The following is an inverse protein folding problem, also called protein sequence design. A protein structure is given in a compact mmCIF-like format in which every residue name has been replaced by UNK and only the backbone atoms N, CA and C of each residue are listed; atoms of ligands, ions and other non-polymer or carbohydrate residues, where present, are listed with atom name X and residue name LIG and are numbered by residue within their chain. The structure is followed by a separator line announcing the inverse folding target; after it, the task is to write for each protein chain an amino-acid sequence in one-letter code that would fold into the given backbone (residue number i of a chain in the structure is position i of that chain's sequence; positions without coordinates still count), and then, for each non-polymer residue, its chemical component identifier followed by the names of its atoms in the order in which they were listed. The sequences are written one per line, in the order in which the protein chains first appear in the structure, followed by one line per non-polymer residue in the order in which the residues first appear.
data_IF_288993067040
#
_entry.id   IF_288993067040
#
_cell.length_a   1.000
_cell.length_b   1.000
_cell.length_c   1.000
_cell.angle_alpha   90.00
_cell.angle_beta   90.00
_cell.angle_gamma   90.00
#
_symmetry.space_group_name_H-M   'P 1'
#
loop_
_entity.id
_entity.type
_entity.pdbx_description
1 polymer ?
#
# COMPACT_ATOMS: atom_id res chain seq x y z
N UNK A 1 -6.38 16.02 -13.52
CA UNK A 1 -5.35 16.90 -14.78
C UNK A 1 -5.29 16.01 -15.99
N UNK A 2 -4.77 16.98 -17.00
CA UNK A 2 -4.69 16.41 -17.84
C UNK A 2 -3.48 16.98 -19.14
N UNK A 3 -2.84 16.45 -19.79
CA UNK A 3 -1.90 17.28 -20.50
C UNK A 3 -2.41 17.65 -21.43
N UNK A 4 -2.39 18.89 -21.45
CA UNK A 4 -3.20 19.90 -22.48
C UNK A 4 -2.59 19.70 -24.08
N UNK A 5 -1.46 20.16 -24.03
CA UNK A 5 -0.57 20.44 -25.41
C UNK A 5 0.83 19.69 -24.78
N UNK A 6 1.98 18.90 -25.78
CA UNK A 6 2.97 19.26 -26.19
C UNK A 6 3.53 19.95 -27.12
N UNK A 7 4.16 20.62 -27.17
CA UNK A 7 5.15 21.50 -28.58
C UNK A 7 6.03 21.68 -28.59
N UNK A 8 6.97 22.00 -29.18
CA UNK A 8 7.92 23.16 -29.38
C UNK A 8 8.13 24.38 -28.70
N UNK A 9 9.44 24.63 -28.16
CA UNK A 9 9.49 25.38 -26.75
C UNK A 9 8.85 26.98 -27.45
N UNK A 10 9.52 27.39 -28.37
CA UNK A 10 8.53 28.83 -29.01
C UNK A 10 7.13 28.76 -28.96
N UNK A 11 6.33 27.50 -29.18
CA UNK A 11 5.15 28.02 -29.18
C UNK A 11 4.30 28.45 -27.80
N UNK A 12 5.34 28.58 -26.87
CA UNK A 12 4.51 28.72 -25.79
C UNK A 12 4.88 30.33 -25.38
N UNK A 13 5.71 31.11 -25.62
CA UNK A 13 6.02 32.23 -25.63
C UNK A 13 5.10 33.25 -25.10
N UNK A 14 3.55 33.32 -25.61
CA UNK A 14 2.69 34.10 -24.80
C UNK A 14 2.13 33.07 -23.50
N UNK A 15 2.63 32.61 -23.30
CA UNK A 15 1.63 31.72 -22.17
C UNK A 15 1.87 32.22 -21.10
N UNK A 16 0.83 32.83 -20.42
CA UNK A 16 0.19 33.61 -18.86
C UNK A 16 0.43 32.86 -17.94
N UNK A 17 0.73 31.31 -17.67
CA UNK A 17 0.25 30.78 -16.61
C UNK A 17 1.93 30.41 -16.13
N UNK A 18 1.81 29.57 -14.83
CA UNK A 18 3.03 29.68 -14.15
C UNK A 18 4.14 28.56 -15.01
N UNK A 19 5.17 28.89 -14.51
CA UNK A 19 6.38 28.11 -16.01
C UNK A 19 7.22 27.61 -14.54
N UNK A 20 7.72 26.11 -15.21
CA UNK A 20 8.68 25.79 -14.59
C UNK A 20 9.74 25.40 -15.00
N UNK A 21 11.05 26.03 -14.98
CA UNK A 21 12.23 25.30 -16.13
C UNK A 21 12.28 24.16 -15.52
N UNK A 22 12.57 23.36 -16.34
CA UNK A 22 13.19 21.81 -16.11
C UNK A 22 14.50 21.86 -16.94
N UNK A 23 15.23 22.78 -17.31
CA UNK A 23 16.59 22.81 -18.21
C UNK A 23 17.59 22.07 -17.96
N UNK A 24 17.92 20.85 -18.53
CA UNK A 24 18.75 19.62 -18.48
C UNK A 24 18.18 18.80 -17.24
N UNK A 25 16.30 18.21 -17.46
CA UNK A 25 15.56 17.57 -17.15
C UNK A 25 15.24 16.53 -17.91
N UNK A 26 14.79 15.69 -17.23
CA UNK A 26 13.66 14.99 -18.08
C UNK A 26 12.36 14.69 -17.05
N UNK A 27 10.91 15.46 -18.10
CA UNK A 27 9.94 15.14 -17.35
C UNK A 27 9.35 14.06 -17.45
N UNK A 28 9.69 12.86 -16.04
CA UNK A 28 8.26 11.67 -16.76
C UNK A 28 7.09 11.61 -15.58
N UNK A 29 5.81 11.30 -15.72
CA UNK A 29 4.93 10.49 -14.63
C UNK A 29 5.37 10.29 -13.97
N UNK A 30 5.02 10.55 -12.53
CA UNK A 30 5.19 10.13 -10.73
C UNK A 30 5.25 8.45 -11.35
N UNK A 31 6.21 7.86 -10.59
CA UNK A 31 6.75 6.41 -10.59
C UNK A 31 5.53 5.71 -9.46
N UNK A 32 5.27 4.74 -9.47
CA UNK A 32 4.07 3.58 -8.77
C UNK A 32 4.84 2.41 -8.01
N UNK A 33 4.40 2.49 -7.04
CA UNK A 33 4.87 1.80 -6.26
C UNK A 33 3.58 0.83 -5.84
N UNK A 34 3.31 -0.54 -6.48
CA UNK A 34 2.50 -1.41 -6.28
C UNK A 34 3.02 -2.64 -5.08
N UNK A 35 3.58 -2.21 -4.43
CA UNK A 35 4.14 -3.28 -2.81
C UNK A 35 5.06 -2.58 -1.64
N UNK A 36 3.79 -1.71 -1.37
CA UNK A 36 4.60 -1.16 0.40
C UNK A 36 3.41 -1.22 1.55
N UNK A 37 4.23 -1.51 2.52
CA UNK A 37 3.27 -0.95 3.79
C UNK A 37 3.79 0.20 4.56
N UNK A 38 2.87 1.62 4.45
CA UNK A 38 2.82 2.33 4.42
C UNK A 38 3.55 2.47 6.66
N UNK A 39 2.91 1.55 7.43
CA UNK A 39 3.24 1.12 8.53
C UNK A 39 4.43 0.97 9.28
N UNK A 40 5.41 0.51 8.13
CA UNK A 40 6.73 0.06 8.48
C UNK A 40 7.54 1.51 7.72
N UNK A 41 8.43 1.24 8.47
CA UNK A 41 9.77 2.71 7.80
C UNK A 41 11.02 2.08 7.84
N UNK A 42 11.43 0.75 6.93
CA UNK A 42 13.00 0.18 6.85
C UNK A 42 13.37 -0.05 7.92
N UNK A 43 13.11 0.10 9.37
CA UNK A 43 14.22 0.18 10.35
C UNK A 43 14.14 -1.41 10.56
N UNK A 44 15.50 -2.05 11.12
CA UNK A 44 15.77 -3.54 11.11
C UNK A 44 14.64 -4.00 12.01
N UNK A 45 13.51 -4.33 12.94
CA UNK A 45 13.20 -4.56 13.45
C UNK A 45 11.40 -3.99 13.31
N UNK A 46 11.12 -4.10 12.41
CA UNK A 46 9.48 -3.25 11.98
C UNK A 46 8.28 -3.49 12.85
N UNK A 47 8.22 -5.46 12.84
CA UNK A 47 7.09 -6.10 13.91
C UNK A 47 7.13 -5.71 15.05
N UNK A 48 8.65 -5.46 16.13
CA UNK A 48 8.39 -5.08 17.30
C UNK A 48 8.16 -3.76 17.35
N UNK A 49 8.19 -3.23 16.80
CA UNK A 49 8.49 -1.49 16.91
C UNK A 49 6.64 -1.76 17.06
N UNK A 50 5.97 -2.40 15.76
CA UNK A 50 4.64 -1.78 15.17
C UNK A 50 4.02 -2.44 16.19
N UNK A 51 4.26 -3.61 16.84
CA UNK A 51 3.79 -4.49 18.10
C UNK A 51 3.82 -3.24 19.38
N UNK A 52 4.50 -2.66 19.65
CA UNK A 52 4.67 -1.70 21.01
C UNK A 52 4.13 -0.20 20.71
N UNK A 53 3.64 0.01 19.27
CA UNK A 53 3.29 1.55 19.21
C UNK A 53 1.52 1.85 19.08
N UNK A 54 1.37 3.34 19.99
CA UNK A 54 -0.35 3.39 19.87
C UNK A 54 -0.74 2.95 18.46
N UNK A 55 -2.21 3.22 18.45
CA UNK A 55 -2.85 3.73 16.95
C UNK A 55 -2.35 4.73 16.49
N UNK A 56 -2.41 5.68 17.59
CA UNK A 56 -1.98 7.58 16.53
C UNK A 56 -0.72 7.48 16.38
N UNK A 57 0.23 6.58 17.01
CA UNK A 57 1.63 6.88 16.75
C UNK A 57 1.98 6.32 15.47
N UNK A 58 0.91 4.97 14.97
CA UNK A 58 1.43 4.14 13.47
C UNK A 58 0.59 4.98 12.76
N UNK A 59 -0.61 5.63 13.09
CA UNK A 59 -1.39 6.65 11.94
C UNK A 59 -0.20 7.76 11.59
N UNK A 60 0.17 8.37 12.55
CA UNK A 60 1.31 9.45 12.43
C UNK A 60 2.82 8.85 11.74
N UNK A 61 3.51 7.83 12.22
CA UNK A 61 4.65 6.99 11.15
C UNK A 61 3.93 6.56 9.94
N UNK A 62 2.65 6.32 9.14
CA UNK A 62 2.62 6.23 8.17
C UNK A 62 2.13 7.18 7.09
N UNK A 63 1.40 8.09 8.01
CA UNK A 63 1.52 9.90 7.37
C UNK A 63 3.11 10.11 6.84
N UNK A 64 3.87 10.14 7.97
CA UNK A 64 4.88 10.17 7.62
C UNK A 64 5.95 9.67 6.35
N UNK A 65 5.68 8.22 6.15
CA UNK A 65 6.20 7.33 5.35
C UNK A 65 5.44 7.68 4.00
N UNK A 66 4.40 8.05 4.14
CA UNK A 66 2.97 8.70 2.80
C UNK A 66 3.93 9.98 2.14
N UNK A 67 4.39 11.00 2.76
CA UNK A 67 5.10 11.85 2.72
C UNK A 67 6.71 11.61 2.08
N UNK A 68 7.07 10.77 2.26
CA UNK A 68 8.48 10.18 1.98
C UNK A 68 8.68 9.97 0.61
N UNK A 69 7.70 9.06 0.50
CA UNK A 69 7.53 8.27 -0.90
C UNK A 69 6.68 9.35 -1.76
N UNK A 70 5.89 10.37 -1.23
CA UNK A 70 6.13 10.98 -2.71
C UNK A 70 7.31 12.31 -3.12
N UNK A 71 7.99 12.40 -1.93
CA UNK A 71 8.81 13.24 -2.04
C UNK A 71 10.14 12.53 -3.08
N UNK A 72 10.09 11.19 -2.94
CA UNK A 72 11.49 10.15 -4.04
C UNK A 72 10.24 10.27 -5.45
N UNK A 73 9.23 11.09 -5.74
CA UNK A 73 8.88 10.93 -6.99
C UNK A 73 7.79 9.87 -7.43
N UNK A 74 7.66 8.64 -6.12
CA UNK A 74 6.58 8.18 -6.12
C UNK A 74 4.91 8.51 -5.84
N UNK A 75 4.42 8.69 -7.04
CA UNK A 75 3.22 9.41 -6.82
C UNK A 75 1.78 8.51 -6.11
N UNK A 76 2.22 7.71 -6.51
CA UNK A 76 0.57 6.46 -6.49
C UNK A 76 1.71 5.44 -5.84
N UNK A 77 0.68 4.92 -4.75
CA UNK A 77 1.19 3.20 -3.92
C UNK A 77 -0.01 2.41 -4.29
N UNK A 78 0.27 0.96 -3.93
CA UNK A 78 -0.67 0.20 -3.35
C UNK A 78 0.20 -0.57 -1.92
N UNK A 79 -1.01 -0.46 -0.80
CA UNK A 79 -0.30 -0.94 0.34
C UNK A 79 -0.85 -2.22 0.88
N UNK A 80 -0.23 -2.92 0.77
CA UNK A 80 -0.60 -4.56 1.45
C UNK A 80 -0.97 -4.71 2.05
N UNK A 81 -0.75 -4.08 3.19
CA UNK A 81 -1.98 -4.20 4.87
C UNK A 81 -1.29 -3.37 5.64
N UNK A 82 -1.72 -3.40 6.85
CA UNK A 82 -1.15 -2.81 7.78
C UNK A 82 -2.05 -3.37 9.20
N UNK A 83 -1.52 -2.92 10.30
CA UNK A 83 -2.39 -3.43 11.46
C UNK A 83 -3.98 -2.59 11.63
N UNK A 84 -5.00 -3.09 11.98
CA UNK A 84 -5.93 -2.18 12.28
C UNK A 84 -6.44 -1.25 11.15
N UNK A 85 -6.44 -1.39 9.93
CA UNK A 85 -6.95 -0.75 8.94
C UNK A 85 -6.67 0.77 9.45
N UNK A 86 -5.64 0.94 9.81
CA UNK A 86 -4.88 2.20 10.41
C UNK A 86 -4.31 3.33 9.36
N UNK A 87 -3.76 2.59 8.42
CA UNK A 87 -3.33 3.14 6.85
C UNK A 87 -4.43 3.62 6.23
N UNK A 88 -5.91 3.46 6.38
CA UNK A 88 -7.13 3.97 5.60
C UNK A 88 -7.36 5.11 6.01
N UNK A 89 -6.75 5.45 7.37
CA UNK A 89 -7.34 7.29 7.55
C UNK A 89 -6.14 7.85 6.86
N UNK A 90 -4.22 7.50 6.33
CA UNK A 90 -3.61 8.00 5.27
C UNK A 90 -3.76 7.99 4.12
N UNK A 91 -4.58 7.05 3.66
CA UNK A 91 -5.10 6.89 2.03
C UNK A 91 -6.55 8.16 2.10
N UNK A 92 -7.04 7.73 3.00
CA UNK A 92 -8.59 8.70 3.19
C UNK A 92 -8.11 10.02 3.05
N UNK A 93 -6.71 10.74 3.92
CA UNK A 93 -6.86 12.01 3.98
C UNK A 93 -5.62 12.27 3.06
N UNK A 94 -4.63 11.30 2.09
CA UNK A 94 -3.99 12.06 1.15
C UNK A 94 -5.11 11.77 -0.03
N UNK A 95 -6.31 10.89 -0.57
CA UNK A 95 -6.85 11.13 -1.50
C UNK A 95 -7.93 11.56 -1.45
N UNK A 96 -7.88 12.47 -0.63
CA UNK A 96 -9.32 13.51 -0.65
C UNK A 96 -8.19 15.01 -1.03
N UNK A 97 -7.08 14.98 -0.99
CA UNK A 97 -6.15 16.12 -0.78
C UNK A 97 -6.53 16.91 0.07
N UNK A 98 -6.86 16.09 1.41
CA UNK A 98 -6.65 17.20 3.13
C UNK A 98 -5.23 17.29 3.49
N UNK A 99 -4.37 15.90 2.93
CA UNK A 99 -3.13 16.05 3.56
C UNK A 99 -1.90 15.72 1.78
N UNK A 100 -1.00 16.41 1.86
CA UNK A 100 0.14 16.22 1.32
C UNK A 100 0.27 14.48 1.18
N UNK A 101 0.38 13.73 -0.05
CA UNK A 101 1.02 12.62 -0.14
C UNK A 101 0.50 11.63 -1.41
N UNK A 102 1.18 10.55 -1.58
CA UNK A 102 0.58 9.91 -3.15
C UNK A 102 -0.94 9.59 -2.74
N UNK A 103 -1.04 9.15 -4.27
CA UNK A 103 -2.35 8.54 -4.35
C UNK A 103 -2.24 7.07 -4.14
N UNK A 104 -3.13 6.79 -2.69
CA UNK A 104 -3.32 4.94 -2.43
C UNK A 104 -4.06 4.33 -2.49
N UNK A 105 -4.06 3.34 -2.90
CA UNK A 105 -5.08 2.09 -2.61
C UNK A 105 -4.31 1.19 -1.47
N UNK A 106 -5.35 0.43 -0.55
CA UNK A 106 -4.98 -0.13 0.62
C UNK A 106 -5.73 -1.26 0.45
N UNK A 107 -4.92 -2.52 1.13
CA UNK A 107 -5.41 -3.93 1.40
C UNK A 107 -6.06 -3.54 2.85
N UNK A 108 -6.02 -3.34 3.52
CA UNK A 108 -6.24 -3.49 5.18
C UNK A 108 -5.51 -4.79 5.88
N UNK A 109 -6.09 -5.44 6.43
CA UNK A 109 -5.45 -6.46 6.96
C UNK A 109 -5.30 -7.71 5.62
N UNK A 110 -4.30 -8.24 5.09
CA UNK A 110 -3.59 -9.59 4.85
C UNK A 110 -4.54 -10.62 5.36
N UNK A 111 -4.84 -11.77 4.14
CA UNK A 111 -5.61 -12.47 4.40
C UNK A 111 -4.31 -13.94 4.73
N UNK A 112 -4.40 -14.45 5.62
CA UNK A 112 -3.23 -15.54 5.94
C UNK A 112 -3.78 -16.73 6.70
N UNK A 113 -3.29 -18.16 6.37
CA UNK A 113 -3.16 -19.52 7.53
C UNK A 113 -2.50 -19.23 8.75
N UNK A 114 -3.12 -19.70 9.63
CA UNK A 114 -2.94 -20.09 10.95
C UNK A 114 -1.26 -20.45 10.60
N UNK A 115 -0.82 -19.41 11.74
CA UNK A 115 0.75 -19.63 11.40
C UNK A 115 1.45 -19.11 10.38
N UNK A 116 0.85 -18.66 9.43
CA UNK A 116 1.45 -18.60 7.94
C UNK A 116 2.06 -17.04 8.40
N UNK A 117 2.82 -16.72 6.91
CA UNK A 117 3.34 -15.50 7.15
C UNK A 117 2.31 -14.27 7.07
N UNK A 118 2.86 -13.20 7.79
CA UNK A 118 1.88 -12.22 8.21
C UNK A 118 1.15 -12.03 9.24
N UNK A 119 0.87 -13.25 9.81
CA UNK A 119 -0.17 -13.97 10.80
C UNK A 119 -0.21 -13.13 12.05
N UNK A 120 0.43 -12.03 12.68
CA UNK A 120 0.02 -11.50 13.87
C UNK A 120 -0.66 -9.82 13.50
N UNK A 121 -0.77 -9.69 11.75
CA UNK A 121 -1.27 -8.58 11.69
C UNK A 121 -2.51 -8.58 11.28
N UNK A 122 -2.19 -9.89 10.17
CA UNK A 122 -3.57 -10.35 9.19
C UNK A 122 -4.81 -10.49 9.37
N UNK A 123 -5.38 -11.49 8.86
CA UNK A 123 -7.18 -11.98 8.97
C UNK A 123 -6.81 -13.19 8.81
N UNK A 124 -6.54 -14.11 10.18
CA UNK A 124 -6.71 -15.80 9.92
C UNK A 124 -7.84 -15.77 8.61
N UNK A 125 -7.58 -17.41 8.05
CA UNK A 125 -8.38 -17.93 7.16
C UNK A 125 -7.72 -19.18 7.00
N UNK A 126 -8.64 -20.00 7.62
CA UNK A 126 -8.10 -21.35 7.13
C UNK A 126 -9.31 -22.37 6.52
N UNK A 127 -9.34 -22.69 5.50
CA UNK A 127 -9.88 -23.19 4.02
C UNK A 127 -10.87 -22.14 3.17
N UNK A 128 -11.46 -22.93 2.17
CA UNK A 128 -12.19 -22.04 1.47
C UNK A 128 -13.24 -21.16 2.14
N UNK A 129 -14.11 -21.45 2.96
CA UNK A 129 -15.41 -21.01 3.72
C UNK A 129 -14.80 -19.42 4.67
N UNK A 130 -13.76 -19.92 5.43
CA UNK A 130 -13.24 -18.65 5.75
C UNK A 130 -12.05 -17.86 4.98
N UNK A 131 -11.50 -18.42 3.94
CA UNK A 131 -10.49 -17.41 2.69
C UNK A 131 -12.13 -16.22 2.31
N UNK A 132 -13.56 -17.01 2.19
CA UNK A 132 -14.44 -16.19 1.00
C UNK A 132 -14.79 -15.11 2.19
N UNK A 133 -15.13 -15.60 3.93
CA UNK A 133 -15.49 -14.86 4.72
C UNK A 133 -14.55 -13.66 5.07
N UNK A 134 -13.03 -13.96 4.76
CA UNK A 134 -11.94 -12.80 5.11
C UNK A 134 -12.08 -12.11 4.14
N UNK A 135 -12.25 -12.25 3.12
CA UNK A 135 -12.30 -11.49 1.88
C UNK A 135 -13.53 -10.57 1.94
N UNK A 136 -14.56 -10.84 2.14
CA UNK A 136 -16.14 -9.97 2.25
C UNK A 136 -15.54 -9.45 3.61
N UNK A 137 -15.28 -9.53 4.61
CA UNK A 137 -14.64 -9.07 5.90
C UNK A 137 -13.70 -7.67 5.58
N UNK A 138 -12.56 -7.45 4.24
CA UNK A 138 -11.77 -6.46 3.87
C UNK A 138 -12.71 -6.04 3.19
N UNK A 139 -13.69 -5.99 1.74
CA UNK A 139 -14.37 -5.54 1.46
C UNK A 139 -15.73 -4.66 1.97
N UNK A 140 -15.72 -4.89 2.76
CA UNK A 140 -17.32 -4.53 3.88
C UNK A 140 -16.27 -3.21 4.82
N UNK A 141 -14.95 -3.56 5.22
CA UNK A 141 -14.07 -2.61 5.66
C UNK A 141 -13.45 -1.31 5.04
N UNK A 142 -13.63 -1.41 3.69
CA UNK A 142 -13.42 -0.52 2.49
C UNK A 142 -11.93 -0.65 2.10
N UNK A 143 -11.65 -2.14 1.62
CA UNK A 143 -10.49 -2.33 0.84
C UNK A 143 -10.49 -2.07 -0.62
N UNK A 144 -9.50 -1.77 -1.00
CA UNK A 144 -9.56 -0.91 -2.44
C UNK A 144 -8.95 -2.14 -3.29
N UNK A 145 -7.79 -3.40 -2.36
CA UNK A 145 -7.20 -4.43 -3.37
C UNK A 145 -7.47 -5.60 -1.88
N UNK A 146 -7.35 -7.12 -2.34
CA UNK A 146 -7.37 -7.99 -1.85
C UNK A 146 -5.99 -8.58 -1.82
N UNK A 147 -5.36 -8.72 -0.39
CA UNK A 147 -3.91 -9.73 0.19
C UNK A 147 -4.12 -10.51 0.30
N UNK A 148 -3.62 -11.66 -0.37
CA UNK A 148 -3.56 -13.13 0.13
C UNK A 148 -2.05 -13.59 0.29
N UNK A 149 -1.91 -13.92 1.47
CA UNK A 149 -0.05 -14.56 1.83
C UNK A 149 -0.73 -15.77 1.07
N UNK A 150 -0.56 -16.00 -0.40
CA UNK A 150 -0.42 -17.47 -1.06
C UNK A 150 1.25 -18.26 -0.39
N UNK A 151 1.92 -17.80 -0.32
CA UNK A 151 3.42 -18.19 0.44
C UNK A 151 3.93 -17.93 1.80
N UNK A 152 4.79 -18.73 1.92
CA UNK A 152 5.31 -17.74 3.27
C UNK A 152 6.53 -16.76 2.72
N UNK A 153 7.19 -16.31 4.06
CA UNK A 153 7.99 -15.24 3.38
C UNK A 153 9.00 -14.94 4.47
N UNK A 154 10.09 -14.09 4.33
CA UNK A 154 11.38 -13.82 5.36
C UNK A 154 11.22 -13.26 6.39
N UNK A 155 9.63 -12.40 6.67
CA UNK A 155 9.72 -11.61 7.91
C UNK A 155 8.80 -12.48 9.10
N UNK A 156 8.61 -13.43 9.00
CA UNK A 156 8.24 -14.48 9.68
C UNK A 156 8.91 -15.94 10.52
N UNK A 157 9.51 -15.84 11.46
CA UNK A 157 10.14 -17.05 11.84
C UNK A 157 9.67 -18.49 11.47
N UNK A 158 10.56 -19.36 11.06
CA UNK A 158 9.61 -20.72 10.95
C UNK A 158 9.49 -20.76 9.51
N UNK A 159 8.65 -20.22 8.89
CA UNK A 159 8.33 -19.82 8.18
C UNK A 159 8.71 -20.07 6.49
N UNK A 160 9.16 -21.14 5.69
CA UNK A 160 9.74 -20.69 4.52
C UNK A 160 9.06 -20.23 3.23
N UNK A 161 9.68 -19.37 2.52
CA UNK A 161 9.12 -18.31 1.39
C UNK A 161 8.50 -19.07 0.48
N UNK A 162 9.50 -20.14 -0.12
CA UNK A 162 8.67 -21.19 -0.96
C UNK A 162 7.40 -21.88 -0.69
N UNK A 163 7.32 -22.28 0.25
CA UNK A 163 6.12 -23.12 1.01
C UNK A 163 4.68 -22.32 0.51
N UNK A 164 3.92 -22.94 -0.30
CA UNK A 164 2.39 -22.68 -0.10
C UNK A 164 1.89 -22.85 1.42
N UNK A 165 0.88 -21.76 1.39
CA UNK A 165 0.13 -21.61 2.38
C UNK A 165 -1.05 -21.84 2.49
N UNK A 166 -1.62 -21.84 0.92
CA UNK A 166 -3.26 -22.17 0.34
C UNK A 166 -3.10 -22.96 -0.20
N UNK A 167 -3.92 -23.85 -0.58
CA UNK A 167 -4.55 -24.83 -1.59
C UNK A 167 -5.09 -24.19 -2.67
N UNK A 168 -5.28 -24.53 -4.07
CA UNK A 168 -5.64 -23.84 -5.53
C UNK A 168 -7.31 -23.69 -4.64
N UNK A 169 -8.06 -24.35 -4.29
CA UNK A 169 -9.46 -24.29 -3.66
C UNK A 169 -9.36 -23.22 -3.14
N UNK A 170 -8.94 -22.62 -2.03
CA UNK A 170 -8.35 -21.41 -1.29
C UNK A 170 -7.99 -20.12 -2.04
N UNK A 171 -7.26 -20.34 -3.06
CA UNK A 171 -6.66 -19.37 -3.43
C UNK A 171 -8.13 -19.01 -4.39
N UNK A 172 -8.51 -20.03 -5.21
CA UNK A 172 -9.74 -19.44 -6.20
C UNK A 172 -10.66 -18.99 -5.34
N UNK A 173 -11.52 -19.29 -4.64
CA UNK A 173 -12.19 -18.72 -3.84
C UNK A 173 -11.72 -17.22 -2.96
N UNK A 174 -11.01 -17.14 -3.38
CA UNK A 174 -10.31 -15.85 -2.45
C UNK A 174 -9.90 -14.47 -3.87
N UNK A 175 -10.00 -15.19 -5.30
CA UNK A 175 -10.06 -14.15 -6.09
C UNK A 175 -11.52 -14.00 -6.71
N UNK A 176 -12.38 -15.04 -6.55
CA UNK A 176 -13.50 -14.99 -7.85
C UNK A 176 -14.48 -14.29 -6.94
#
# INVERSE_FOLDING_TARGET
QKISKVAPCGEFDGFSGDKVDTSGGTLLPGLIDCHVHLVYSGEADPKSRLLNLKPGQIVMSAFENAQKTLRSGVTSIRDLGGRDYLEFAVRDACNSGRQLGPTIKAAGRMICMTGGHGNVFGRIADGPDEVLKAVREQIHAGSDVIKLMATGGVMTPGVNPEDAHYTEEELRVGVD
#
